data_IF_666029728194
#
_entry.id   IF_666029728194
#
_cell.length_a   1.000
_cell.length_b   1.000
_cell.length_c   1.000
_cell.angle_alpha   90.00
_cell.angle_beta   90.00
_cell.angle_gamma   90.00
#
_symmetry.space_group_name_H-M   'P 1'
#
loop_
_entity.id
_entity.type
_entity.pdbx_description
1 polymer ?
#
# COMPACT_ATOMS: atom_id res chain seq x y z
N UNK A 1 54.58 13.69 -26.81
CA UNK A 1 54.34 13.30 -28.72
C UNK A 1 52.87 14.21 -28.93
N UNK A 2 52.52 14.75 -29.50
CA UNK A 2 51.00 16.06 -29.79
C UNK A 2 50.73 15.58 -31.45
N UNK A 3 49.04 15.16 -31.26
CA UNK A 3 48.82 14.87 -32.54
C UNK A 3 48.04 15.27 -32.95
N UNK A 4 46.81 16.36 -33.61
CA UNK A 4 45.99 17.89 -33.26
C UNK A 4 44.45 17.13 -33.75
N UNK A 5 43.63 17.49 -33.33
CA UNK A 5 42.03 17.62 -33.88
C UNK A 5 41.40 18.21 -35.14
N UNK A 6 41.04 17.45 -35.54
CA UNK A 6 40.65 18.53 -36.42
C UNK A 6 38.89 19.24 -36.59
N UNK A 7 39.10 20.14 -37.07
CA UNK A 7 38.04 20.91 -36.50
C UNK A 7 36.40 21.27 -38.02
N UNK A 8 35.47 21.37 -37.47
CA UNK A 8 34.29 21.70 -38.19
C UNK A 8 34.13 22.67 -39.26
N UNK A 9 33.42 22.09 -39.92
CA UNK A 9 33.11 23.83 -40.73
C UNK A 9 31.65 24.39 -40.14
N UNK A 10 31.43 25.67 -40.31
CA UNK A 10 30.31 26.88 -40.75
C UNK A 10 29.64 26.32 -41.44
N UNK A 11 28.35 26.52 -41.82
CA UNK A 11 27.45 26.78 -42.60
C UNK A 11 27.39 28.36 -42.60
N UNK A 12 26.85 28.58 -44.02
CA UNK A 12 26.37 29.83 -44.22
C UNK A 12 24.86 29.96 -44.59
N UNK A 13 24.43 31.28 -44.52
CA UNK A 13 22.87 31.21 -44.77
C UNK A 13 22.22 31.73 -46.63
N UNK A 14 21.47 31.61 -46.98
CA UNK A 14 20.37 32.14 -47.92
C UNK A 14 19.12 31.90 -47.77
N UNK A 15 18.54 33.25 -47.48
CA UNK A 15 18.17 34.27 -48.36
C UNK A 15 16.63 34.06 -49.33
N UNK A 16 15.59 34.53 -48.88
CA UNK A 16 14.32 34.45 -48.92
C UNK A 16 14.15 34.94 -50.93
N UNK A 17 12.99 33.90 -50.70
CA UNK A 17 11.73 34.97 -52.06
C UNK A 17 10.27 35.04 -51.25
N UNK A 18 9.90 36.16 -51.16
CA UNK A 18 8.39 36.77 -51.33
C UNK A 18 7.76 36.33 -52.50
N UNK A 19 6.76 35.84 -52.74
CA UNK A 19 5.82 36.17 -54.14
C UNK A 19 4.26 36.11 -53.18
N UNK A 20 3.36 36.88 -53.03
CA UNK A 20 2.07 37.64 -52.55
C UNK A 20 1.13 36.90 -53.90
N UNK A 21 -0.27 36.42 -53.74
CA UNK A 21 -1.15 37.01 -54.66
C UNK A 21 -2.14 36.97 -54.25
N UNK A 22 -3.37 37.85 -54.67
CA UNK A 22 -4.48 38.15 -54.23
C UNK A 22 -5.48 37.88 -54.66
N UNK A 23 -6.52 37.30 -53.91
CA UNK A 23 -8.00 37.82 -54.16
C UNK A 23 -8.60 36.46 -54.51
N UNK A 24 -9.96 36.33 -53.55
CA UNK A 24 -11.22 36.50 -53.91
C UNK A 24 -12.39 35.96 -53.16
N UNK A 25 -12.96 36.93 -52.53
CA UNK A 25 -14.41 36.71 -52.07
C UNK A 25 -15.22 35.73 -52.54
N UNK A 26 -15.92 34.57 -51.75
CA UNK A 26 -17.20 34.21 -52.08
C UNK A 26 -17.89 33.59 -50.74
N UNK A 27 -18.83 34.65 -50.99
CA UNK A 27 -19.70 33.73 -49.95
C UNK A 27 -20.99 33.06 -50.15
N UNK A 28 -20.97 32.01 -49.02
CA UNK A 28 -22.44 31.20 -48.90
C UNK A 28 -22.48 30.08 -48.04
N UNK A 29 -23.22 30.12 -47.51
CA UNK A 29 -23.95 29.09 -46.60
C UNK A 29 -23.60 28.92 -44.71
N UNK A 30 -24.01 29.52 -44.00
CA UNK A 30 -23.95 28.92 -42.59
C UNK A 30 -25.17 27.64 -42.18
N UNK A 31 -24.87 26.61 -42.17
CA UNK A 31 -24.78 25.69 -42.07
C UNK A 31 -24.68 25.20 -40.85
N UNK A 32 -25.44 25.33 -39.17
CA UNK A 32 -24.88 25.00 -38.05
C UNK A 32 -25.15 23.49 -37.63
N UNK A 33 -24.26 23.28 -37.64
CA UNK A 33 -24.43 21.65 -37.61
C UNK A 33 -24.36 21.93 -35.77
N UNK A 34 -25.32 21.33 -35.01
CA UNK A 34 -24.99 21.40 -33.66
C UNK A 34 -24.41 19.76 -33.07
N UNK A 35 -23.66 19.98 -33.27
CA UNK A 35 -22.05 18.56 -32.84
C UNK A 35 -23.17 18.49 -31.59
N UNK A 36 -23.79 17.76 -30.46
CA UNK A 36 -23.35 17.11 -29.26
C UNK A 36 -22.39 16.52 -29.49
N UNK A 37 -21.57 17.14 -29.07
CA UNK A 37 -20.68 16.62 -28.00
C UNK A 37 -20.95 16.11 -26.89
N UNK A 38 -21.66 14.58 -26.68
CA UNK A 38 -20.97 13.81 -25.90
C UNK A 38 -19.75 13.87 -25.41
N UNK A 39 -19.60 14.61 -24.02
CA UNK A 39 -18.17 14.63 -23.53
C UNK A 39 -17.94 13.42 -22.59
N UNK A 40 -17.45 12.64 -23.63
CA UNK A 40 -16.87 11.34 -22.62
C UNK A 40 -15.58 12.17 -21.92
N UNK A 41 -16.14 12.59 -21.08
CA UNK A 41 -14.90 13.00 -19.77
C UNK A 41 -13.74 12.07 -19.91
N UNK A 42 -12.50 12.34 -20.03
CA UNK A 42 -11.35 11.69 -21.08
C UNK A 42 -10.67 11.84 -19.43
N UNK A 43 -11.12 10.70 -18.70
CA UNK A 43 -9.87 10.55 -17.35
C UNK A 43 -9.04 11.11 -17.44
N UNK A 44 -8.14 12.13 -16.77
CA UNK A 44 -6.85 12.90 -16.63
C UNK A 44 -6.46 11.60 -16.94
N UNK A 45 -5.67 11.34 -17.90
CA UNK A 45 -4.43 10.39 -17.96
C UNK A 45 -2.85 10.54 -16.35
N UNK A 46 -3.10 10.68 -15.48
CA UNK A 46 -2.90 10.58 -14.17
C UNK A 46 -2.82 10.21 -12.86
N UNK A 47 -4.22 10.22 -12.80
CA UNK A 47 -4.85 9.53 -11.28
C UNK A 47 -4.96 8.06 -11.01
N UNK A 48 -4.44 7.68 -9.88
CA UNK A 48 -5.26 6.34 -9.67
C UNK A 48 -6.57 6.49 -9.02
N UNK A 49 -7.66 5.33 -10.27
CA UNK A 49 -8.83 5.11 -9.82
C UNK A 49 -9.10 4.69 -8.44
N UNK A 50 -8.91 5.28 -6.88
CA UNK A 50 -8.90 4.39 -5.87
C UNK A 50 -10.37 3.79 -5.64
N UNK A 51 -11.11 3.67 -6.03
CA UNK A 51 -12.77 3.30 -6.09
C UNK A 51 -12.45 2.04 -7.10
N UNK A 52 -11.86 2.04 -8.10
CA UNK A 52 -11.63 1.39 -9.25
C UNK A 52 -10.86 0.17 -8.13
N UNK A 53 -9.50 0.40 -7.56
CA UNK A 53 -9.21 -0.49 -7.01
C UNK A 53 -9.80 -1.38 -5.77
N UNK A 54 -10.39 -0.45 -4.88
CA UNK A 54 -11.25 -1.21 -3.62
C UNK A 54 -12.67 -2.06 -4.56
N UNK A 55 -13.47 -1.62 -5.50
CA UNK A 55 -13.79 -2.77 -6.63
C UNK A 55 -13.35 -4.01 -6.84
N UNK A 56 -11.91 -3.77 -7.18
CA UNK A 56 -11.13 -4.81 -7.45
C UNK A 56 -10.20 -6.06 -6.56
N UNK A 57 -10.04 -5.02 -4.89
CA UNK A 57 -9.84 -6.03 -4.17
C UNK A 57 -10.86 -6.47 -3.35
N UNK A 58 -12.00 -5.88 -3.44
CA UNK A 58 -13.65 -6.12 -3.09
C UNK A 58 -13.69 -5.63 -1.48
N UNK A 59 -13.23 -4.74 -1.50
CA UNK A 59 -13.99 -3.55 -0.43
C UNK A 59 -13.57 -2.27 -0.60
N UNK A 60 -13.58 -1.33 0.17
CA UNK A 60 -13.34 0.26 0.02
C UNK A 60 -12.12 0.31 1.26
N UNK A 61 -11.23 1.28 0.04
CA UNK A 61 -9.88 1.42 0.68
C UNK A 61 -10.22 2.70 1.79
N UNK A 62 -9.19 2.59 3.02
CA UNK A 62 -9.52 3.61 3.19
C UNK A 62 -7.90 4.67 2.84
N UNK A 63 -8.26 5.80 3.28
CA UNK A 63 -7.12 7.08 2.82
C UNK A 63 -6.88 7.43 4.53
N UNK A 64 -5.25 6.33 4.80
CA UNK A 64 -4.44 6.97 6.27
C UNK A 64 -3.23 8.60 5.58
N UNK A 65 -2.29 8.91 6.88
CA UNK A 65 -1.52 9.78 6.35
C UNK A 65 -0.53 9.13 5.37
N UNK A 66 -0.35 10.26 4.66
CA UNK A 66 0.84 9.78 3.63
C UNK A 66 0.24 9.74 2.57
N UNK A 67 -1.29 10.07 2.39
CA UNK A 67 -1.78 9.54 0.70
C UNK A 67 -1.45 7.71 0.93
N UNK A 68 -1.33 7.25 1.64
CA UNK A 68 -1.89 5.98 1.68
C UNK A 68 -3.27 5.07 1.55
N UNK A 69 -3.50 4.14 1.16
CA UNK A 69 -4.60 3.55 0.88
C UNK A 69 -4.66 2.16 0.83
N UNK A 70 -5.52 1.91 2.36
CA UNK A 70 -5.45 0.77 3.22
C UNK A 70 -6.60 -0.21 2.70
N UNK A 71 -6.94 -1.55 2.79
CA UNK A 71 -7.53 -2.51 2.69
C UNK A 71 -7.10 -3.73 3.70
N UNK A 72 -7.66 -3.91 4.52
CA UNK A 72 -7.67 -4.72 6.39
C UNK A 72 -8.79 -6.02 5.65
N UNK A 73 -8.70 -7.22 6.22
CA UNK A 73 -9.49 -8.18 6.90
C UNK A 73 -8.93 -8.99 7.86
N UNK A 74 -9.37 -9.05 8.57
CA UNK A 74 -9.49 -9.43 10.21
C UNK A 74 -9.45 -10.91 10.37
N UNK A 75 -8.91 -12.02 10.77
CA UNK A 75 -8.58 -13.47 10.69
C UNK A 75 -9.94 -13.66 11.42
N UNK A 76 -11.37 -13.67 11.54
CA UNK A 76 -12.51 -14.03 12.30
C UNK A 76 -12.60 -15.01 12.25
N UNK A 77 -12.35 -15.97 11.27
CA UNK A 77 -11.92 -17.57 11.14
C UNK A 77 -11.28 -18.20 11.79
N UNK A 78 -10.37 -17.72 12.65
CA UNK A 78 -9.30 -18.02 13.08
C UNK A 78 -9.76 -18.13 15.04
N UNK A 79 -9.24 -18.87 16.11
CA UNK A 79 -9.43 -18.79 17.11
C UNK A 79 -8.02 -18.94 17.82
N UNK A 80 -7.03 -17.84 17.89
CA UNK A 80 -6.02 -18.06 18.25
C UNK A 80 -4.90 -17.96 19.94
N UNK A 81 -4.94 -18.79 20.41
CA UNK A 81 -4.19 -18.70 21.72
C UNK A 81 -2.96 -19.00 21.57
N UNK A 82 -2.28 -18.07 22.71
CA UNK A 82 -0.29 -17.68 22.55
C UNK A 82 -0.38 -17.66 23.92
N UNK A 83 0.81 -18.66 24.45
CA UNK A 83 1.03 -18.76 26.09
C UNK A 83 -0.21 -18.78 27.00
N UNK A 84 -1.36 -19.82 26.66
CA UNK A 84 -2.28 -19.26 27.60
C UNK A 84 -3.33 -18.18 27.01
N UNK A 85 -3.10 -17.05 26.13
CA UNK A 85 -3.84 -15.82 25.88
C UNK A 85 -4.26 -15.68 24.94
N UNK A 86 -6.10 -15.65 24.63
CA UNK A 86 -6.40 -15.74 23.87
C UNK A 86 -6.52 -14.25 23.05
N UNK A 87 -5.51 -14.16 21.59
CA UNK A 87 -5.51 -13.36 20.32
C UNK A 87 -6.38 -12.71 19.92
N UNK A 88 -6.41 -11.45 20.03
CA UNK A 88 -7.49 -10.31 19.27
C UNK A 88 -6.96 -10.50 17.41
N UNK A 89 -7.82 -10.69 16.71
CA UNK A 89 -7.76 -10.07 15.47
C UNK A 89 -7.15 -9.00 15.54
N UNK A 90 -6.96 -7.95 15.91
CA UNK A 90 -6.30 -6.95 16.15
C UNK A 90 -4.65 -6.95 16.37
N UNK A 91 -4.25 -7.87 17.00
CA UNK A 91 -3.03 -8.48 16.97
C UNK A 91 -2.15 -8.77 15.87
N UNK A 92 -2.69 -8.19 14.79
CA UNK A 92 -2.08 -8.30 13.12
C UNK A 92 -2.43 -9.90 13.02
N UNK A 93 -3.55 -10.33 13.22
CA UNK A 93 -4.15 -11.58 12.51
C UNK A 93 -5.38 -11.36 11.79
N UNK A 94 -4.46 -10.85 10.62
CA UNK A 94 -5.11 -9.98 9.54
C UNK A 94 -4.46 -10.47 8.30
N UNK A 95 -4.77 -9.73 7.14
CA UNK A 95 -4.67 -9.76 5.95
C UNK A 95 -4.80 -8.09 5.67
N UNK A 96 -3.80 -7.33 5.42
CA UNK A 96 -3.31 -6.17 5.08
C UNK A 96 -2.92 -5.58 3.52
N UNK A 97 -3.15 -4.54 3.08
CA UNK A 97 -2.39 -4.19 1.69
C UNK A 97 -2.64 -2.64 1.75
N UNK A 98 -1.31 -2.07 1.90
CA UNK A 98 -1.53 -0.55 1.73
C UNK A 98 -1.04 0.18 -0.02
N UNK A 99 -1.75 1.07 -0.22
CA UNK A 99 -1.32 0.88 -1.78
C UNK A 99 -0.88 2.65 -1.76
N UNK A 100 0.17 3.37 -2.49
CA UNK A 100 0.70 4.44 -2.28
C UNK A 100 1.32 4.83 -4.17
N UNK A 101 0.61 5.78 -4.46
CA UNK A 101 0.89 6.55 -5.79
C UNK A 101 2.38 6.24 -5.91
N UNK A 102 2.79 5.95 -7.47
CA UNK A 102 4.57 5.90 -7.69
C UNK A 102 4.37 6.76 -9.14
N UNK A 103 3.46 6.80 -9.75
CA UNK A 103 3.65 7.51 -10.92
C UNK A 103 1.87 7.62 -11.51
N UNK A 104 1.50 8.29 -12.51
CA UNK A 104 0.60 8.41 -13.65
C UNK A 104 0.27 6.86 -13.88
N UNK A 105 -1.27 6.58 -12.83
CA UNK A 105 -1.74 4.87 -13.04
C UNK A 105 -1.00 4.10 -12.50
N UNK A 106 -0.09 4.62 -11.73
CA UNK A 106 0.67 3.61 -11.18
C UNK A 106 1.09 2.99 -9.52
N UNK A 107 1.01 2.39 -8.46
CA UNK A 107 0.75 2.66 -7.67
C UNK A 107 2.22 1.49 -7.12
N UNK A 108 2.54 1.24 -5.91
CA UNK A 108 3.84 0.52 -5.29
C UNK A 108 2.41 -0.45 -4.00
N UNK A 109 2.42 -1.38 -4.17
CA UNK A 109 1.71 -1.97 -2.61
C UNK A 109 2.58 -2.91 -1.90
N UNK A 110 2.07 -2.53 -0.73
CA UNK A 110 3.38 -3.50 0.37
C UNK A 110 2.40 -3.72 1.19
N UNK A 111 2.07 -5.09 1.77
CA UNK A 111 1.20 -5.75 2.57
C UNK A 111 1.38 -7.32 3.31
N UNK A 112 0.82 -7.89 4.11
CA UNK A 112 1.58 -9.13 5.09
C UNK A 112 -0.28 -9.23 4.84
N UNK A 113 0.08 -11.07 5.08
CA UNK A 113 -1.31 -11.97 5.52
C UNK A 113 -0.81 -12.83 6.67
N UNK A 114 -2.03 -13.05 7.32
CA UNK A 114 -1.56 -14.16 8.65
C UNK A 114 -2.08 -15.55 7.74
N UNK A 115 -1.56 -16.68 7.78
CA UNK A 115 -1.53 -17.90 7.14
C UNK A 115 -1.59 -18.91 8.28
N UNK A 116 -2.18 -20.13 8.25
CA UNK A 116 -2.16 -21.53 8.39
C UNK A 116 -1.09 -22.64 7.78
N UNK A 117 -0.62 -23.08 8.37
CA UNK A 117 0.66 -23.94 7.54
C UNK A 117 -0.31 -24.64 5.77
N UNK A 118 -1.59 -24.68 6.40
CA UNK A 118 -1.66 -25.09 5.01
C UNK A 118 -2.12 -23.95 4.04
N UNK A 119 -2.33 -23.32 4.40
CA UNK A 119 -2.50 -21.88 3.30
C UNK A 119 -1.50 -21.56 2.28
N UNK A 120 -0.40 -21.19 3.07
CA UNK A 120 1.12 -20.68 2.47
C UNK A 120 1.32 -20.79 0.99
N UNK A 121 1.40 -22.28 0.55
CA UNK A 121 1.74 -22.33 -0.51
C UNK A 121 0.79 -22.12 -1.94
N UNK A 122 -0.76 -22.28 -1.65
CA UNK A 122 -1.92 -21.86 -2.06
C UNK A 122 -1.95 -19.96 -2.45
N UNK A 123 -1.72 -19.55 -1.71
CA UNK A 123 -1.62 -18.08 -1.31
C UNK A 123 -0.17 -17.97 -1.77
N UNK A 124 0.89 -18.23 -1.69
CA UNK A 124 2.40 -17.99 -2.70
C UNK A 124 2.10 -18.21 -4.50
N UNK A 125 1.55 -19.15 -4.24
CA UNK A 125 1.44 -20.02 -5.59
C UNK A 125 0.60 -18.96 -6.62
N UNK A 126 -0.70 -18.08 -5.99
CA UNK A 126 -1.63 -17.29 -6.33
C UNK A 126 -0.58 -15.93 -6.12
N UNK A 127 -0.47 -15.26 -5.64
CA UNK A 127 0.37 -13.87 -5.37
C UNK A 127 1.54 -14.01 -6.89
N UNK A 128 2.30 -14.62 -6.82
CA UNK A 128 3.37 -15.05 -7.99
C UNK A 128 2.74 -15.18 -9.38
N UNK A 129 1.78 -16.43 -9.24
CA UNK A 129 1.14 -16.45 -10.68
C UNK A 129 0.71 -14.69 -10.97
N UNK A 130 0.21 -13.84 -10.76
CA UNK A 130 -0.08 -12.70 -10.85
C UNK A 130 0.86 -11.37 -10.07
N UNK A 131 1.99 -11.90 -10.46
CA UNK A 131 2.98 -10.96 -10.12
C UNK A 131 3.56 -9.82 -9.21
N UNK A 132 2.94 -10.72 -8.24
CA UNK A 132 3.54 -10.14 -6.49
C UNK A 132 4.31 -11.01 -6.29
N UNK A 133 5.61 -10.26 -5.36
CA UNK A 133 6.37 -10.74 -4.91
C UNK A 133 6.43 -11.23 -3.36
N UNK A 134 6.80 -12.20 -3.34
CA UNK A 134 6.65 -12.49 -1.55
C UNK A 134 8.41 -12.09 -1.20
N UNK A 135 8.88 -10.73 -0.17
CA UNK A 135 9.30 -10.61 0.55
C UNK A 135 9.58 -10.67 1.53
N UNK A 136 8.51 -11.73 2.70
CA UNK A 136 9.16 -12.41 3.60
C UNK A 136 8.63 -13.53 3.69
N UNK A 137 8.43 -14.42 4.93
CA UNK A 137 7.70 -15.79 5.69
C UNK A 137 7.83 -16.38 6.76
N UNK A 138 7.36 -15.14 8.05
CA UNK A 138 8.07 -15.56 9.23
C UNK A 138 7.48 -15.91 10.20
N UNK A 139 7.26 -15.99 11.46
CA UNK A 139 6.57 -15.57 13.20
C UNK A 139 6.30 -14.55 13.45
N UNK A 140 5.49 -13.88 13.76
CA UNK A 140 5.12 -12.95 14.96
C UNK A 140 5.07 -13.39 16.06
N UNK A 141 5.11 -14.57 16.23
CA UNK A 141 4.76 -15.36 17.66
C UNK A 141 4.91 -16.74 17.42
N UNK A 142 5.42 -17.48 19.02
CA UNK A 142 5.76 -18.86 18.49
C UNK A 142 5.36 -19.82 19.02
N UNK A 143 4.43 -19.71 20.42
CA UNK A 143 3.78 -20.58 21.24
C UNK A 143 1.91 -20.78 20.55
N UNK A 144 1.67 -19.96 19.75
CA UNK A 144 0.12 -20.29 19.11
C UNK A 144 -0.46 -21.14 18.34
N UNK A 145 -1.12 -21.47 19.12
CA UNK A 145 -1.92 -22.56 18.32
C UNK A 145 -3.77 -21.80 17.83
N UNK A 146 -3.77 -22.29 16.11
CA UNK A 146 -2.99 -23.04 15.73
C UNK A 146 -1.43 -21.98 15.10
N UNK A 147 -0.76 -23.02 14.30
CA UNK A 147 0.09 -22.60 14.55
C UNK A 147 0.04 -21.78 12.66
N UNK A 148 0.71 -20.63 13.20
CA UNK A 148 0.80 -19.37 12.05
C UNK A 148 1.87 -18.71 11.47
N UNK A 149 1.57 -18.59 9.82
CA UNK A 149 2.78 -17.61 9.52
C UNK A 149 2.29 -16.13 8.81
N UNK A 150 3.51 -15.40 8.99
CA UNK A 150 2.83 -14.00 8.10
C UNK A 150 3.73 -14.18 6.78
N UNK A 151 2.96 -13.90 6.11
CA UNK A 151 3.48 -13.71 4.52
C UNK A 151 3.71 -12.14 4.24
N UNK A 152 5.00 -11.63 3.81
CA UNK A 152 4.43 -10.04 3.67
C UNK A 152 4.77 -9.97 2.17
N UNK A 153 4.31 -9.06 1.24
CA UNK A 153 4.32 -9.04 -0.45
C UNK A 153 4.20 -7.62 -0.91
N UNK A 154 5.13 -7.12 -1.75
CA UNK A 154 5.38 -6.02 -3.03
C UNK A 154 5.14 -6.46 -4.02
N UNK A 155 4.15 -5.06 -5.23
CA UNK A 155 4.02 -5.30 -5.86
C UNK A 155 4.00 -3.32 -6.48
N UNK A 156 4.37 -3.69 -7.73
CA UNK A 156 4.24 -2.27 -8.20
C UNK A 156 3.61 -2.23 -9.68
N UNK A 157 3.08 -1.47 -10.22
CA UNK A 157 2.31 -1.19 -11.30
C UNK A 157 1.11 -0.68 -11.75
N UNK A 158 0.20 -1.28 -12.12
CA UNK A 158 -0.87 -1.38 -12.64
C UNK A 158 -1.58 -1.84 -11.10
N UNK A 159 -2.96 -0.45 -10.04
CA UNK A 159 -3.20 -0.89 -8.62
C UNK A 159 -4.32 -1.88 -9.05
N UNK A 160 -5.07 -1.81 -9.93
CA UNK A 160 -6.22 -2.80 -9.99
C UNK A 160 -5.97 -4.27 -10.40
N UNK A 161 -5.06 -4.41 -11.21
CA UNK A 161 -4.81 -5.48 -11.56
C UNK A 161 -3.59 -6.29 -10.17
N UNK A 162 -2.86 -5.58 -9.29
CA UNK A 162 -2.95 -5.97 -8.25
C UNK A 162 -3.32 -6.43 -7.52
N UNK A 163 -4.66 -5.51 -7.27
CA UNK A 163 -5.60 -5.26 -6.26
C UNK A 163 -6.66 -6.99 -6.75
N UNK A 164 -6.54 -7.07 -7.65
CA UNK A 164 -7.30 -8.36 -8.70
C UNK A 164 -6.30 -10.33 -7.66
N UNK A 165 -5.28 -9.78 -7.90
CA UNK A 165 -4.04 -10.76 -7.70
C UNK A 165 -3.94 -11.03 -6.29
N UNK A 166 -4.40 -10.19 -5.36
CA UNK A 166 -4.41 -9.89 -3.78
C UNK A 166 -5.99 -10.77 -3.86
N UNK A 167 -6.98 -10.40 -4.12
CA UNK A 167 -8.40 -10.34 -4.05
C UNK A 167 -8.20 -12.51 -4.20
N UNK A 168 -7.54 -12.79 -5.31
CA UNK A 168 -7.81 -13.97 -5.48
C UNK A 168 -6.74 -14.77 -4.82
N UNK A 169 -5.46 -14.43 -3.97
CA UNK A 169 -4.93 -14.84 -3.06
C UNK A 169 -5.63 -15.50 -1.85
N UNK A 170 -6.56 -13.85 -1.48
CA UNK A 170 -6.89 -14.38 -0.25
C UNK A 170 -8.07 -15.05 -0.25
N UNK A 171 -8.74 -15.30 -1.38
CA UNK A 171 -9.76 -16.63 -1.45
C UNK A 171 -9.22 -17.51 -1.68
N UNK A 172 -7.73 -18.06 -1.29
CA UNK A 172 -7.32 -19.38 -1.12
C UNK A 172 -7.10 -19.59 0.47
N UNK A 173 -7.88 -18.28 1.69
CA UNK A 173 -7.58 -18.41 2.85
C UNK A 173 -9.21 -19.42 3.92
N UNK A 174 -8.55 -19.11 4.68
CA UNK A 174 -9.95 -18.50 5.38
C UNK A 174 -10.88 -17.69 5.78
N UNK A 175 -10.15 -16.70 5.37
CA UNK A 175 -10.53 -15.33 5.68
C UNK A 175 -12.06 -15.09 5.01
N UNK A 176 -12.93 -14.42 5.60
CA UNK A 176 -14.33 -14.19 5.55
C UNK A 176 -14.00 -12.40 4.22
N UNK A 177 -13.82 -12.80 3.25
CA UNK A 177 -13.40 -11.36 2.50
C UNK A 177 -14.92 -10.62 2.15
N UNK A 178 -16.27 -10.39 2.87
CA UNK A 178 -17.47 -10.06 3.08
C UNK A 178 -17.35 -9.67 3.90
N UNK A 179 -16.33 -8.97 4.96
CA UNK A 179 -16.97 -8.72 6.44
C UNK A 179 -17.36 -7.43 6.36
N UNK A 180 -18.28 -6.88 7.04
CA UNK A 180 -18.36 -5.57 7.39
C UNK A 180 -16.94 -4.98 8.41
N UNK A 181 -17.07 -3.21 8.33
CA UNK A 181 -16.30 -2.55 9.03
C UNK A 181 -16.12 -2.86 10.14
N UNK A 182 -15.03 -3.27 10.95
CA UNK A 182 -15.09 -3.80 12.32
C UNK A 182 -15.92 -2.79 13.46
N UNK A 183 -16.40 -3.04 13.85
CA UNK A 183 -16.90 -2.34 15.38
C UNK A 183 -15.94 -2.58 16.30
N UNK A 184 -15.39 -0.89 16.58
CA UNK A 184 -14.11 -0.58 17.24
C UNK A 184 -14.24 -0.52 18.81
N UNK A 185 -14.65 -1.45 19.94
CA UNK A 185 -15.17 -0.98 21.19
C UNK A 185 -13.72 -0.57 21.58
N UNK A 186 -14.23 0.25 22.72
CA UNK A 186 -13.41 0.90 23.27
C UNK A 186 -12.35 0.55 23.87
N UNK A 187 -10.99 0.65 23.81
CA UNK A 187 -9.72 0.31 24.36
C UNK A 187 -9.79 0.12 26.03
N UNK A 188 -9.56 -1.08 26.76
CA UNK A 188 -9.97 -0.98 28.11
C UNK A 188 -8.26 -0.76 29.09
N UNK A 189 -7.65 0.07 28.58
CA UNK A 189 -6.49 0.57 29.46
C UNK A 189 -6.78 1.69 29.13
N UNK A 190 -5.57 2.10 30.62
CA UNK A 190 -4.78 3.97 30.46
C UNK A 190 -4.52 4.38 29.54
N UNK A 191 -4.99 4.29 28.12
CA UNK A 191 -4.17 5.00 26.90
C UNK A 191 -4.13 5.92 27.23
N UNK A 192 -4.59 7.12 28.08
CA UNK A 192 -3.70 8.35 28.34
C UNK A 192 -2.27 7.85 28.95
N UNK A 193 -2.01 7.52 29.78
CA UNK A 193 -0.99 6.90 30.62
C UNK A 193 0.47 6.14 29.64
N UNK A 194 -0.16 5.13 28.64
CA UNK A 194 0.47 4.72 27.90
C UNK A 194 1.05 5.60 26.99
N UNK A 195 0.11 6.49 26.60
CA UNK A 195 0.74 7.33 25.41
C UNK A 195 1.78 8.15 25.94
N UNK A 196 2.02 8.64 27.43
CA UNK A 196 3.04 9.30 27.87
C UNK A 196 4.12 8.98 28.53
N UNK A 197 4.15 7.11 28.50
CA UNK A 197 4.78 6.47 28.61
C UNK A 197 6.09 6.57 26.78
N UNK A 198 5.01 5.55 25.95
CA UNK A 198 5.37 5.57 24.79
C UNK A 198 5.89 6.88 24.00
N UNK A 199 5.53 8.05 24.44
CA UNK A 199 5.63 9.42 23.71
C UNK A 199 5.43 9.67 22.33
N UNK A 200 4.19 8.82 22.08
CA UNK A 200 3.36 8.86 21.07
C UNK A 200 1.79 8.66 21.19
N UNK A 201 1.07 9.09 20.07
CA UNK A 201 -0.52 8.36 20.41
C UNK A 201 -0.63 7.22 19.69
N UNK A 202 -1.24 6.20 20.57
CA UNK A 202 -2.25 5.72 20.09
C UNK A 202 -3.67 5.09 19.68
N UNK A 203 -3.93 4.41 19.23
CA UNK A 203 -4.82 4.72 17.91
C UNK A 203 -5.53 2.98 18.28
N UNK A 204 -6.79 2.87 18.20
CA UNK A 204 -8.13 1.90 18.81
C UNK A 204 -8.00 0.98 17.41
N UNK A 205 -7.31 0.33 17.54
CA UNK A 205 -7.57 -1.32 16.40
C UNK A 205 -7.75 -2.43 16.68
N UNK A 206 -9.69 -2.43 16.68
CA UNK A 206 -10.57 -3.46 16.89
C UNK A 206 -10.10 -3.88 18.54
N UNK A 207 -9.88 -3.20 19.46
CA UNK A 207 -10.14 -3.19 20.98
C UNK A 207 -8.66 -3.66 21.09
N UNK A 208 -7.52 -3.51 20.65
CA UNK A 208 -6.14 -3.07 20.61
C UNK A 208 -5.45 -2.02 20.55
N UNK A 209 -4.93 -1.64 21.29
CA UNK A 209 -4.38 0.13 21.54
C UNK A 209 -2.65 -0.72 20.74
N UNK A 210 -2.79 0.42 19.31
CA UNK A 210 -1.98 0.02 18.24
C UNK A 210 -1.10 1.37 18.17
N UNK A 211 0.73 1.64 18.21
CA UNK A 211 1.36 2.96 18.17
C UNK A 211 2.12 2.44 17.16
N UNK A 212 2.22 3.06 15.55
CA UNK A 212 3.01 3.31 14.66
C UNK A 212 3.83 4.70 14.95
N UNK A 213 4.96 4.28 15.40
CA UNK A 213 5.73 5.54 15.78
C UNK A 213 7.33 4.90 14.30
N UNK A 214 7.18 6.34 13.60
CA UNK A 214 7.99 6.48 12.72
C UNK A 214 8.97 6.37 12.98
N UNK A 215 10.03 5.58 12.18
CA UNK A 215 11.56 5.49 12.18
C UNK A 215 11.85 6.96 11.91
N UNK A 216 13.50 7.43 12.18
CA UNK A 216 13.75 9.26 11.93
C UNK A 216 14.45 8.83 10.74
N UNK A 217 15.31 8.08 10.08
CA UNK A 217 16.07 7.94 8.93
C UNK A 217 14.64 7.41 7.84
N UNK A 218 15.18 7.85 6.39
CA UNK A 218 14.09 7.87 5.86
C UNK A 218 14.72 6.63 4.71
N UNK A 219 13.32 5.71 4.99
CA UNK A 219 13.42 4.13 4.45
C UNK A 219 13.03 4.93 3.00
N UNK A 220 13.61 4.33 1.91
CA UNK A 220 13.66 4.20 0.14
C UNK A 220 13.61 2.75 0.03
N UNK A 221 12.43 2.35 -0.74
CA UNK A 221 12.34 1.86 -1.88
C UNK A 221 13.17 1.99 -3.03
N UNK A 222 14.50 1.26 -3.04
CA UNK A 222 15.30 1.44 -4.20
C UNK A 222 15.08 1.15 -5.80
N UNK A 223 13.88 0.01 -5.72
CA UNK A 223 13.08 -0.26 -6.68
C UNK A 223 12.43 0.52 -7.69
N UNK A 224 11.85 1.38 -6.74
CA UNK A 224 10.78 2.63 -7.14
C UNK A 224 11.22 3.86 -6.82
N UNK A 225 11.92 4.15 -6.16
CA UNK A 225 12.74 5.27 -5.64
C UNK A 225 11.99 6.31 -5.13
N UNK A 226 11.11 6.01 -4.26
CA UNK A 226 10.57 6.31 -3.46
C UNK A 226 10.62 6.38 -1.90
N UNK A 227 10.46 7.30 -1.04
CA UNK A 227 10.63 7.52 -0.03
C UNK A 227 8.77 7.17 0.59
N UNK A 228 9.42 5.20 1.43
CA UNK A 228 7.93 4.90 1.97
C UNK A 228 7.37 5.60 2.77
N UNK A 229 5.84 5.73 3.38
CA UNK A 229 5.25 6.42 4.04
C UNK A 229 5.61 5.72 5.12
N UNK A 230 5.06 6.19 6.64
CA UNK A 230 5.59 5.32 7.41
C UNK A 230 4.82 4.15 8.04
N UNK A 231 3.51 4.58 7.40
CA UNK A 231 2.61 3.51 7.65
C UNK A 231 2.52 2.17 6.30
N UNK A 232 3.76 2.06 5.32
CA UNK A 232 3.96 1.13 4.63
C UNK A 232 5.38 0.74 5.21
N UNK A 233 5.28 -0.43 6.37
CA UNK A 233 5.82 -1.05 6.90
C UNK A 233 7.54 0.38 7.54
N UNK A 234 7.60 1.16 7.30
CA UNK A 234 8.60 1.98 7.82
C UNK A 234 8.13 2.32 9.36
N UNK A 235 7.58 1.96 9.87
CA UNK A 235 7.43 2.23 11.69
C UNK A 235 7.57 1.03 12.40
N UNK A 236 8.17 1.56 13.53
CA UNK A 236 8.06 0.54 14.97
C UNK A 236 6.22 0.44 15.08
N UNK A 237 6.22 -0.62 15.60
CA UNK A 237 4.72 -0.74 15.38
C UNK A 237 4.27 -2.18 17.21
N UNK A 238 3.40 -1.25 17.98
CA UNK A 238 3.83 -1.89 19.31
C UNK A 238 2.19 -1.65 19.53
N UNK A 239 1.51 -3.02 19.92
CA UNK A 239 0.55 -3.29 19.96
C UNK A 239 0.19 -3.79 21.73
N UNK A 240 -1.12 -3.35 22.06
CA UNK A 240 -1.31 -3.59 23.67
C UNK A 240 -3.14 -3.77 23.33
N UNK A 241 -2.87 -5.35 23.70
CA UNK A 241 -4.20 -5.92 23.86
C UNK A 241 -4.86 -6.16 25.19
N UNK A 242 -5.83 -5.89 26.03
CA UNK A 242 -6.77 -5.61 27.00
C UNK A 242 -6.67 -7.08 27.18
N UNK A 243 -6.39 -7.42 28.85
CA UNK A 243 -6.68 -8.43 29.34
C UNK A 243 -7.31 -8.46 30.41
N UNK A 244 -7.91 -7.25 31.20
CA UNK A 244 -8.31 -7.04 32.32
C UNK A 244 -7.24 -6.81 33.67
N UNK A 245 -7.81 -5.86 34.25
CA UNK A 245 -7.05 -5.67 35.68
C UNK A 245 -6.04 -5.16 35.49
N UNK A 246 -6.29 -3.90 34.71
CA UNK A 246 -5.02 -2.96 34.15
C UNK A 246 -3.52 -3.90 33.42
N UNK A 247 -4.07 -5.36 33.28
CA UNK A 247 -2.90 -5.92 32.72
C UNK A 247 -3.38 -6.21 30.91
N UNK A 248 -2.08 -5.96 30.33
CA UNK A 248 -1.96 -6.03 28.69
C UNK A 248 -1.00 -6.88 28.33
N UNK A 249 -1.53 -8.48 27.07
CA UNK A 249 -0.89 -8.79 26.19
C UNK A 249 0.20 -7.75 25.35
N UNK A 250 1.34 -7.58 24.96
CA UNK A 250 2.31 -6.92 24.29
C UNK A 250 2.62 -7.92 22.91
N UNK A 251 2.61 -7.14 21.96
CA UNK A 251 3.41 -7.73 21.22
C UNK A 251 4.57 -6.45 20.08
N UNK A 252 5.01 -6.75 19.05
CA UNK A 252 4.95 -5.61 18.23
C UNK A 252 6.48 -5.83 17.54
N UNK A 253 6.52 -4.86 16.18
CA UNK A 253 8.07 -5.21 15.26
C UNK A 253 8.57 -3.96 15.18
N UNK A 254 9.66 -3.89 15.24
CA UNK A 254 10.50 -3.07 14.92
C UNK A 254 11.13 -2.90 13.55
N UNK A 255 11.19 -1.55 13.10
CA UNK A 255 11.90 -1.11 11.79
C UNK A 255 13.15 -0.30 12.62
N UNK A 256 13.92 -1.25 12.52
CA UNK A 256 15.34 -0.71 12.08
C UNK A 256 16.64 -1.08 10.88
N UNK A 257 17.59 -0.32 11.67
CA UNK A 257 18.71 -0.83 10.42
C UNK A 257 19.32 -1.78 10.86
N UNK A 258 20.29 -2.24 10.09
CA UNK A 258 21.45 -4.08 10.59
C UNK A 258 22.26 -3.21 11.68
N UNK A 259 22.90 -2.60 12.27
CA UNK A 259 23.54 -2.02 13.34
C UNK A 259 22.71 -1.14 14.73
N UNK A 260 21.26 -1.44 14.44
CA UNK A 260 20.23 -1.10 15.78
C UNK A 260 19.85 -2.56 16.07
N UNK A 261 19.73 -3.48 15.50
CA UNK A 261 19.55 -4.86 15.90
C UNK A 261 19.65 -5.46 17.31
N UNK A 262 21.35 -5.37 17.24
CA UNK A 262 21.51 -5.73 18.76
C UNK A 262 21.91 -4.78 20.08
N UNK A 263 21.41 -3.46 19.76
CA UNK A 263 21.39 -3.01 21.00
C UNK A 263 20.15 -2.68 21.43
N UNK A 264 18.63 -2.89 20.51
CA UNK A 264 17.59 -2.94 20.77
C UNK A 264 17.17 -4.50 21.36
#
# INVERSE_FOLDING_TARGET
MTGPHPRRPRATPAQRRRQGFRGLAAATGLTVVLAMAGGTALAQAGDVDWNAVGRAIGRPLHTEAGDVHTAEWLRTDLRVVNAGVRESPGMELNAEASFHRTAPGKALMIGEVTLKGSEVNRVADALRQGGVEITALHKHIQDETPRLWWMHYWAQGDPVRIARTLHTALARTGIPLDQPEAVRPPVALDTAALDRVIGAKGEDENGVLQYHIPVTEKITDTRVHITLPYLMEASTLLMFQPLGGGRAAVNGDFAMTADQVNPV
#
